data_IF_688369814609
#
_entry.id   IF_688369814609
#
_cell.length_a   1.000
_cell.length_b   1.000
_cell.length_c   1.000
_cell.angle_alpha   90.00
_cell.angle_beta   90.00
_cell.angle_gamma   90.00
#
_symmetry.space_group_name_H-M   'P 1'
#
loop_
_entity.id
_entity.type
_entity.pdbx_description
1 polymer ?
#
# COMPACT_ATOMS: atom_id res chain seq x y z
N UNK A 1 19.17 -29.17 -1.65
CA UNK A 1 19.47 -27.91 -2.85
C UNK A 1 18.99 -27.01 -1.46
N UNK A 2 19.60 -25.67 -1.89
CA UNK A 2 19.28 -24.60 -0.90
C UNK A 2 17.92 -24.40 -1.42
N UNK A 3 17.00 -23.68 -0.69
CA UNK A 3 16.06 -23.09 -1.47
C UNK A 3 16.24 -21.75 -2.22
N UNK A 4 15.08 -20.72 -2.42
CA UNK A 4 15.47 -19.74 -3.34
C UNK A 4 15.73 -18.56 -1.73
N UNK A 5 16.60 -17.77 -1.84
CA UNK A 5 16.63 -16.47 -0.91
C UNK A 5 15.48 -15.58 -1.33
N UNK A 6 14.43 -15.55 -0.44
CA UNK A 6 13.48 -14.74 -0.29
C UNK A 6 13.19 -13.35 0.92
N UNK A 7 13.15 -12.39 0.49
CA UNK A 7 13.58 -11.77 1.49
C UNK A 7 11.66 -10.81 1.55
N UNK A 8 10.79 -10.61 2.28
CA UNK A 8 9.98 -9.99 2.49
C UNK A 8 9.77 -8.85 3.08
N UNK A 9 9.68 -7.74 2.76
CA UNK A 9 9.59 -6.39 2.82
C UNK A 9 8.40 -6.05 3.29
N UNK A 10 8.08 -5.84 4.28
CA UNK A 10 6.33 -5.79 5.05
C UNK A 10 6.28 -4.12 5.21
N UNK A 11 5.56 -3.86 4.86
CA UNK A 11 4.57 -2.35 4.84
C UNK A 11 3.71 -2.11 5.92
N UNK A 12 3.74 -2.45 6.86
CA UNK A 12 3.02 -2.35 7.89
C UNK A 12 1.37 -1.41 8.21
N UNK A 13 2.25 -0.16 7.75
CA UNK A 13 0.99 1.04 7.56
C UNK A 13 -0.09 0.60 6.62
N UNK A 14 0.49 -0.08 5.43
CA UNK A 14 -0.35 0.04 4.26
C UNK A 14 -1.02 -1.59 3.82
N UNK A 15 -0.54 -2.46 5.34
CA UNK A 15 -0.81 -4.10 5.15
C UNK A 15 -0.18 -4.24 3.77
N UNK A 16 0.69 -4.00 3.01
CA UNK A 16 1.66 -4.79 2.04
C UNK A 16 2.77 -6.01 2.33
N UNK A 17 2.95 -6.39 0.90
CA UNK A 17 4.69 -6.94 1.31
C UNK A 17 4.78 -6.87 0.09
N UNK A 18 6.21 -6.28 0.20
CA UNK A 18 7.00 -6.61 -1.38
C UNK A 18 7.83 -7.35 -0.99
N UNK A 19 8.58 -8.01 -1.99
CA UNK A 19 9.94 -9.38 -2.35
C UNK A 19 11.30 -8.84 -2.65
N UNK A 20 12.16 -9.45 -2.22
CA UNK A 20 13.54 -9.53 -2.27
C UNK A 20 14.15 -10.46 -3.09
N UNK A 21 14.20 -11.39 -4.08
CA UNK A 21 14.88 -12.19 -4.41
C UNK A 21 16.04 -12.32 -5.35
N UNK A 22 17.38 -12.92 -4.10
CA UNK A 22 18.67 -12.87 -4.41
C UNK A 22 18.41 -14.50 -5.53
N UNK A 23 19.15 -13.97 -7.18
CA UNK A 23 19.28 -14.41 -8.17
C UNK A 23 20.39 -15.42 -7.90
N UNK A 24 21.35 -15.62 -6.79
CA UNK A 24 22.31 -16.13 -6.59
C UNK A 24 23.64 -15.71 -7.31
N UNK A 25 23.63 -14.20 -8.13
CA UNK A 25 25.10 -14.39 -9.16
C UNK A 25 25.22 -12.83 -8.52
N UNK A 26 24.96 -12.05 -7.72
CA UNK A 26 24.57 -10.69 -7.04
C UNK A 26 23.92 -9.68 -7.72
N UNK A 27 22.78 -10.20 -8.40
CA UNK A 27 21.23 -10.02 -8.57
C UNK A 27 20.66 -10.25 -8.04
N UNK A 28 19.79 -9.33 -7.66
CA UNK A 28 18.06 -9.32 -7.13
C UNK A 28 16.82 -9.17 -8.11
N UNK A 29 15.80 -10.03 -8.13
CA UNK A 29 14.18 -9.44 -8.53
C UNK A 29 13.57 -8.96 -7.54
N UNK A 30 12.73 -7.58 -7.72
CA UNK A 30 11.86 -6.84 -6.83
C UNK A 30 10.74 -7.27 -7.41
N UNK A 31 9.76 -7.57 -6.11
CA UNK A 31 8.25 -7.46 -6.99
C UNK A 31 7.47 -6.89 -5.95
N UNK A 32 6.70 -6.08 -6.25
CA UNK A 32 5.86 -5.20 -5.91
C UNK A 32 6.02 -3.90 -4.77
N UNK A 33 7.15 -3.64 -5.35
CA UNK A 33 7.95 -2.48 -4.31
C UNK A 33 7.15 -1.36 -4.68
N UNK A 34 7.46 -0.41 -2.89
CA UNK A 34 6.50 1.00 -3.16
C UNK A 34 7.84 2.12 -3.52
N UNK A 35 7.33 3.23 -4.12
CA UNK A 35 7.98 4.64 -3.91
C UNK A 35 9.21 4.42 -3.50
N UNK A 36 8.64 4.01 -1.93
CA UNK A 36 10.03 3.97 -0.61
C UNK A 36 10.39 3.05 -1.08
N UNK A 37 11.97 2.93 -1.83
CA UNK A 37 12.64 2.26 -1.51
C UNK A 37 13.81 1.73 -0.57
N UNK A 38 13.64 2.97 0.48
CA UNK A 38 14.91 2.66 1.97
C UNK A 38 14.78 1.06 1.97
N UNK A 39 13.79 0.72 2.22
CA UNK A 39 13.74 -1.25 2.58
C UNK A 39 14.61 -1.81 1.50
N UNK A 40 14.39 -1.91 0.36
CA UNK A 40 14.91 -2.42 -0.78
C UNK A 40 16.32 -2.24 -0.58
N UNK A 41 16.91 -1.08 -0.71
CA UNK A 41 18.03 -0.99 -0.56
C UNK A 41 18.96 -1.18 0.58
N UNK A 42 18.28 -1.44 1.35
CA UNK A 42 18.80 -1.23 2.71
C UNK A 42 18.59 -3.16 2.31
N UNK A 43 17.75 -3.97 2.18
CA UNK A 43 18.38 -5.33 2.14
C UNK A 43 19.36 -5.57 1.53
N UNK A 44 18.98 -5.21 -0.60
CA UNK A 44 19.78 -5.50 -1.49
C UNK A 44 21.62 -5.17 -0.55
N UNK A 45 21.73 -4.19 -0.28
CA UNK A 45 22.85 -3.79 0.33
C UNK A 45 24.02 -4.86 1.59
N UNK A 46 23.17 -5.20 2.20
CA UNK A 46 23.24 -6.18 2.93
C UNK A 46 23.62 -7.23 2.62
N UNK A 47 23.18 -7.96 1.19
CA UNK A 47 23.65 -8.98 0.96
C UNK A 47 24.38 -8.70 -0.38
N UNK A 48 24.83 -7.31 -0.55
CA UNK A 48 26.10 -7.09 -1.96
C UNK A 48 25.11 -7.17 -3.27
N UNK A 49 23.66 -7.28 -3.08
CA UNK A 49 23.08 -7.29 -4.20
C UNK A 49 22.87 -5.85 -5.01
N UNK A 50 22.71 -6.75 -6.19
CA UNK A 50 22.14 -4.99 -7.21
C UNK A 50 20.94 -5.53 -7.63
N UNK A 51 19.94 -4.62 -7.39
CA UNK A 51 18.48 -4.79 -8.60
C UNK A 51 18.79 -4.62 -9.51
N UNK A 52 17.96 -6.07 -10.67
CA UNK A 52 18.59 -6.39 -11.88
C UNK A 52 16.99 -6.03 -12.55
N UNK A 53 15.68 -6.89 -11.77
CA UNK A 53 14.98 -6.50 -12.52
C UNK A 53 13.69 -5.90 -11.19
N UNK A 54 12.41 -5.42 -11.69
CA UNK A 54 11.71 -4.85 -10.79
C UNK A 54 10.26 -5.08 -11.29
N UNK A 55 9.55 -6.02 -10.85
CA UNK A 55 8.09 -6.55 -11.50
C UNK A 55 7.10 -5.72 -11.01
N UNK A 56 5.89 -5.44 -11.19
CA UNK A 56 4.91 -5.51 -10.83
C UNK A 56 3.85 -6.43 -11.33
N UNK A 57 2.79 -7.11 -10.34
CA UNK A 57 1.77 -7.86 -10.65
C UNK A 57 0.90 -7.26 -11.40
N UNK A 58 0.62 -5.92 -10.87
CA UNK A 58 -1.09 -4.77 -11.24
C UNK A 58 -0.43 -3.42 -11.44
N UNK A 59 -1.46 -3.03 -11.39
CA UNK A 59 -1.72 -0.93 -11.37
C UNK A 59 -2.26 -0.93 -10.23
N UNK A 60 -1.21 -0.51 -8.74
CA UNK A 60 -1.43 -0.68 -7.24
C UNK A 60 -2.33 0.20 -7.27
N UNK A 61 -3.23 0.48 -6.68
CA UNK A 61 -4.16 1.77 -6.29
C UNK A 61 -4.03 2.08 -4.68
N UNK A 62 -3.12 1.57 -4.34
CA UNK A 62 -2.83 2.05 -2.58
C UNK A 62 -1.67 2.49 -2.05
N UNK A 63 -0.70 2.33 -3.23
CA UNK A 63 0.73 2.85 -3.09
C UNK A 63 1.19 3.27 -4.68
N UNK A 64 2.37 4.18 -4.70
CA UNK A 64 2.81 4.50 -5.81
C UNK A 64 3.95 3.43 -6.24
N UNK A 65 3.99 2.70 -7.64
CA UNK A 65 5.34 1.76 -7.60
C UNK A 65 6.53 1.98 -7.77
N UNK A 66 7.68 1.50 -6.94
CA UNK A 66 9.13 1.97 -7.28
C UNK A 66 9.70 1.53 -8.28
N UNK A 67 8.82 0.59 -8.98
CA UNK A 67 9.56 -0.10 -10.29
C UNK A 67 10.16 0.94 -11.43
N UNK A 68 9.62 1.88 -11.53
CA UNK A 68 9.71 2.62 -12.54
C UNK A 68 11.39 3.85 -11.94
N UNK A 69 10.97 4.33 -10.93
CA UNK A 69 12.17 4.94 -10.23
C UNK A 69 13.71 3.53 -11.01
N UNK A 70 13.20 2.26 -10.21
CA UNK A 70 14.35 1.47 -9.94
C UNK A 70 15.02 1.25 -11.59
N UNK A 71 13.95 1.26 -12.71
CA UNK A 71 14.27 1.09 -13.71
C UNK A 71 15.24 2.51 -14.48
N UNK A 72 14.59 3.95 -14.07
CA UNK A 72 15.08 5.08 -14.52
C UNK A 72 16.65 5.08 -13.57
N UNK A 73 16.88 5.00 -12.46
CA UNK A 73 17.95 5.41 -11.33
C UNK A 73 19.09 3.78 -11.22
N UNK A 74 18.36 3.03 -11.19
CA UNK A 74 19.57 1.67 -11.36
C UNK A 74 20.01 1.09 -12.72
N UNK A 75 18.73 1.52 -13.36
CA UNK A 75 18.76 0.35 -14.80
C UNK A 75 18.01 -1.02 -14.90
N UNK A 76 17.35 -1.42 -13.62
CA UNK A 76 16.51 -2.26 -13.58
C UNK A 76 15.50 -2.32 -14.78
N UNK A 77 15.22 -3.86 -15.24
CA UNK A 77 14.71 -4.09 -16.15
C UNK A 77 13.26 -4.13 -15.57
N UNK A 78 12.17 -3.27 -15.77
CA UNK A 78 10.69 -2.82 -15.31
C UNK A 78 10.27 -4.17 -15.78
N UNK A 79 9.46 -5.42 -15.24
CA UNK A 79 8.27 -6.18 -15.68
C UNK A 79 7.14 -5.80 -15.48
N UNK A 80 5.99 -6.12 -16.16
CA UNK A 80 4.70 -5.84 -15.67
C UNK A 80 3.66 -6.00 -17.39
N UNK A 81 2.81 -6.03 -16.75
CA UNK A 81 1.45 -6.61 -17.58
C UNK A 81 1.43 -5.81 -19.18
N UNK A 82 1.57 -6.38 -20.33
CA UNK A 82 1.16 -5.48 -21.31
C UNK A 82 0.13 -4.82 -21.66
N UNK A 83 -1.21 -5.50 -20.96
CA UNK A 83 -2.36 -4.88 -20.71
C UNK A 83 -2.83 -3.72 -20.02
N UNK A 84 -1.50 -3.35 -19.14
CA UNK A 84 -1.65 -2.37 -18.79
C UNK A 84 -1.41 -1.12 -19.10
N UNK A 85 -0.94 -1.11 -20.37
CA UNK A 85 -0.51 0.18 -21.35
C UNK A 85 0.06 1.31 -20.46
N UNK A 86 1.44 0.61 -19.68
CA UNK A 86 2.03 1.62 -18.92
C UNK A 86 2.89 2.75 -19.91
N UNK A 87 3.14 4.01 -19.80
CA UNK A 87 3.18 4.91 -20.22
C UNK A 87 4.87 5.17 -19.69
N UNK A 88 5.72 4.57 -19.68
CA UNK A 88 7.05 4.51 -19.12
C UNK A 88 7.61 3.09 -19.91
N UNK A 89 8.93 2.97 -19.79
CA UNK A 89 9.70 2.02 -20.70
C UNK A 89 9.53 0.85 -19.51
N UNK A 90 9.20 -0.15 -20.10
CA UNK A 90 8.97 -1.71 -19.35
C UNK A 90 9.25 -2.67 -20.42
N UNK A 91 9.03 -4.06 -19.77
CA UNK A 91 8.80 -5.30 -20.48
C UNK A 91 7.52 -5.50 -20.28
N UNK A 92 6.55 -5.37 -21.38
CA UNK A 92 5.48 -5.48 -21.30
C UNK A 92 5.19 -7.55 -21.32
N UNK A 93 4.22 -7.70 -20.26
CA UNK A 93 4.28 -9.03 -20.60
C UNK A 93 2.59 -9.85 -20.91
N UNK A 94 2.65 -11.02 -21.04
CA UNK A 94 1.01 -11.48 -21.70
C UNK A 94 1.74 -12.86 -20.71
N UNK A 95 0.05 -13.44 -21.27
CA UNK A 95 -0.13 -15.05 -20.31
C UNK A 95 0.70 -15.92 -20.81
N UNK A 96 1.68 -16.57 -20.23
CA UNK A 96 2.69 -17.67 -20.61
C UNK A 96 3.92 -17.58 -20.75
N UNK A 97 4.38 -15.91 -20.90
CA UNK A 97 5.56 -15.31 -21.10
C UNK A 97 7.03 -15.68 -20.06
N UNK A 98 7.97 -15.75 -20.27
CA UNK A 98 8.89 -16.06 -19.01
C UNK A 98 10.34 -15.38 -19.33
N UNK A 99 10.43 -14.82 -18.01
CA UNK A 99 11.82 -13.75 -18.22
C UNK A 99 12.88 -15.06 -17.54
N UNK A 100 14.45 -15.51 -18.33
CA UNK A 100 15.15 -15.92 -18.25
C UNK A 100 15.75 -14.48 -16.79
N UNK A 101 16.04 -15.02 -15.59
CA UNK A 101 16.49 -14.10 -14.41
C UNK A 101 18.30 -14.90 -14.41
N UNK A 102 18.23 -15.80 -15.50
CA UNK A 102 19.80 -16.01 -15.52
C UNK A 102 20.10 -17.24 -14.20
N UNK A 103 19.25 -18.23 -14.55
CA UNK A 103 19.57 -19.48 -13.89
C UNK A 103 17.77 -19.52 -13.07
N UNK A 104 16.98 -18.82 -12.43
CA UNK A 104 15.81 -19.02 -12.05
C UNK A 104 15.04 -18.04 -13.33
N UNK A 105 14.04 -18.66 -13.26
CA UNK A 105 12.55 -17.83 -14.16
C UNK A 105 11.62 -17.38 -13.98
N UNK A 106 11.09 -16.56 -14.76
CA UNK A 106 9.89 -15.89 -13.68
C UNK A 106 8.79 -16.03 -14.91
N UNK A 107 7.80 -17.19 -14.43
CA UNK A 107 6.59 -16.93 -15.88
C UNK A 107 5.46 -16.30 -15.26
N UNK A 108 4.78 -15.39 -16.63
CA UNK A 108 3.63 -14.55 -16.15
C UNK A 108 2.49 -15.51 -16.36
N UNK A 109 1.63 -15.40 -15.50
CA UNK A 109 -0.09 -15.91 -15.40
C UNK A 109 -0.56 -14.88 -15.45
N UNK A 110 -1.44 -14.54 -16.70
CA UNK A 110 -2.90 -13.63 -16.51
C UNK A 110 -4.44 -13.89 -15.07
N UNK A 111 -3.92 -13.24 -14.42
CA UNK A 111 -4.51 -13.33 -13.51
C UNK A 111 -5.65 -12.66 -12.86
N UNK A 112 -6.60 -11.82 -14.06
CA UNK A 112 -7.21 -10.64 -13.91
C UNK A 112 -8.38 -10.71 -12.74
N UNK A 113 -9.38 -9.62 -12.21
CA UNK A 113 -10.05 -9.72 -11.21
C UNK A 113 -9.70 -8.85 -10.05
N UNK A 114 -8.96 -8.18 -9.37
CA UNK A 114 -8.21 -7.67 -8.67
C UNK A 114 -8.21 -6.40 -9.74
N UNK A 115 -7.58 -6.36 -10.76
CA UNK A 115 -7.54 -5.72 -11.85
C UNK A 115 -7.75 -6.27 -13.07
N UNK A 116 -8.00 -5.89 -14.29
CA UNK A 116 -8.22 -6.30 -15.48
C UNK A 116 -7.26 -6.40 -16.17
N UNK A 117 -6.05 -6.31 -15.86
CA UNK A 117 -4.27 -6.33 -16.63
C UNK A 117 -3.64 -6.99 -15.29
N UNK A 118 -4.32 -7.96 -14.18
CA UNK A 118 -3.21 -8.27 -13.34
C UNK A 118 -2.57 -9.89 -13.80
N UNK A 119 -1.44 -9.70 -13.47
CA UNK A 119 -0.55 -10.95 -13.70
C UNK A 119 0.04 -11.42 -12.29
N UNK A 120 -0.28 -12.80 -11.89
CA UNK A 120 0.91 -13.34 -11.04
C UNK A 120 1.95 -13.71 -11.90
N UNK A 121 2.60 -13.62 -10.71
CA UNK A 121 4.12 -14.41 -11.16
C UNK A 121 4.63 -15.29 -10.50
N UNK A 122 4.89 -16.92 -11.03
CA UNK A 122 5.46 -18.22 -11.00
C UNK A 122 6.80 -17.81 -11.09
N UNK A 123 7.82 -18.27 -9.87
CA UNK A 123 9.07 -18.39 -10.31
C UNK A 123 9.55 -20.02 -10.43
N UNK A 124 10.38 -20.15 -11.14
CA UNK A 124 10.85 -21.37 -11.41
C UNK A 124 12.51 -21.29 -11.20
N UNK A 125 12.70 -22.96 -10.56
CA UNK A 125 14.31 -23.24 -10.70
C UNK A 125 14.43 -24.77 -11.18
N UNK A 126 14.58 -24.30 -12.75
CA UNK A 126 14.81 -25.06 -13.59
C UNK A 126 13.12 -25.94 -14.30
N UNK A 127 12.90 -26.65 -13.76
CA UNK A 127 11.15 -27.37 -14.28
C UNK A 127 10.41 -26.94 -13.27
N UNK A 128 11.14 -26.98 -11.45
CA UNK A 128 10.57 -26.94 -10.47
C UNK A 128 9.45 -25.50 -10.24
N UNK A 129 8.32 -25.19 -9.94
CA UNK A 129 7.48 -24.31 -9.63
C UNK A 129 8.18 -24.39 -7.99
N UNK A 130 8.49 -23.04 -7.69
CA UNK A 130 9.18 -22.35 -6.13
C UNK A 130 7.83 -21.93 -5.06
N UNK A 131 7.52 -21.24 -6.02
CA UNK A 131 6.40 -20.15 -5.43
C UNK A 131 6.18 -18.74 -6.35
N UNK A 132 4.51 -18.46 -6.29
CA UNK A 132 4.01 -17.40 -6.91
C UNK A 132 3.54 -16.34 -6.03
N UNK A 133 4.05 -14.98 -7.03
CA UNK A 133 3.71 -14.02 -6.40
C UNK A 133 2.31 -13.49 -7.00
N UNK A 134 1.91 -13.53 -5.85
CA UNK A 134 0.18 -13.10 -6.82
C UNK A 134 -0.56 -12.11 -6.40
N UNK A 135 -0.45 -11.16 -6.02
CA UNK A 135 -0.40 -9.68 -6.04
C UNK A 135 -1.71 -9.71 -5.10
N UNK A 136 -2.64 -9.14 -5.38
CA UNK A 136 -3.97 -9.44 -5.02
C UNK A 136 -5.37 -11.05 -5.81
N UNK A 137 -4.93 -11.32 -6.53
CA UNK A 137 -5.08 -12.25 -7.03
C UNK A 137 -5.65 -13.65 -5.77
N UNK A 138 -4.63 -14.57 -5.47
CA UNK A 138 -5.05 -15.11 -4.52
C UNK A 138 -4.29 -14.58 -3.14
N UNK A 139 -4.85 -13.93 -1.83
CA UNK A 139 -4.18 -13.25 -0.60
C UNK A 139 -4.67 -14.86 0.74
N UNK A 140 -4.03 -14.52 1.09
CA UNK A 140 -4.08 -15.50 2.87
C UNK A 140 -5.15 -15.83 3.05
N UNK A 141 -5.83 -16.58 2.77
CA UNK A 141 -7.38 -17.04 3.11
C UNK A 141 -8.38 -16.24 3.11
N UNK A 142 -8.13 -15.52 1.64
CA UNK A 142 -8.92 -14.20 0.90
C UNK A 142 -8.52 -13.76 -0.56
N UNK A 143 -9.16 -13.16 -1.50
CA UNK A 143 -8.47 -12.30 -2.53
C UNK A 143 -9.16 -11.19 -2.27
N UNK A 144 -7.84 -9.82 -3.40
CA UNK A 144 -8.19 -8.83 -2.99
C UNK A 144 -9.63 -8.62 -3.69
N UNK A 145 -10.14 -7.51 -3.04
CA UNK A 145 -11.55 -6.50 -3.82
C UNK A 145 -11.30 -6.10 -5.55
N UNK A 146 -12.19 -6.03 -6.01
CA UNK A 146 -12.55 -6.12 -7.37
C UNK A 146 -13.34 -4.82 -7.56
N UNK A 147 -13.78 -3.78 -7.31
CA UNK A 147 -14.10 -2.80 -7.34
C UNK A 147 -13.50 -1.24 -7.61
N UNK A 148 -11.94 -1.52 -7.56
CA UNK A 148 -11.05 -0.54 -7.61
C UNK A 148 -11.11 0.01 -9.53
N UNK A 149 -11.15 -0.65 -9.80
CA UNK A 149 -11.06 -0.15 -11.99
C UNK A 149 -12.34 0.89 -12.12
N UNK A 150 -13.58 0.28 -11.78
CA UNK A 150 -14.82 1.24 -12.04
C UNK A 150 -15.74 0.30 -11.12
N UNK A 151 -16.90 1.11 -10.69
CA UNK A 151 -18.23 0.54 -10.24
C UNK A 151 -18.91 -0.46 -11.39
N UNK A 152 -18.89 -0.37 -12.86
CA UNK A 152 -19.80 -0.70 -13.68
C UNK A 152 -19.15 -2.23 -14.24
N UNK A 153 -17.84 -2.42 -13.71
CA UNK A 153 -16.93 -3.50 -14.40
C UNK A 153 -16.77 -4.41 -13.11
N UNK A 154 -17.09 -3.84 -11.63
CA UNK A 154 -16.78 -4.65 -10.32
C UNK A 154 -17.82 -6.50 -10.53
N UNK A 155 -18.57 -6.39 -11.32
CA UNK A 155 -19.81 -8.03 -10.94
C UNK A 155 -18.26 -8.57 -12.18
N UNK A 156 -17.80 -8.17 -13.41
CA UNK A 156 -16.96 -8.80 -14.49
C UNK A 156 -16.07 -9.17 -13.80
N UNK A 157 -15.27 -8.44 -13.39
CA UNK A 157 -13.68 -8.43 -12.70
C UNK A 157 -14.37 -9.40 -11.56
N UNK A 158 -15.28 -9.56 -10.99
CA UNK A 158 -15.51 -10.80 -9.86
C UNK A 158 -15.48 -11.63 -10.22
N UNK A 159 -16.37 -12.19 -10.99
CA UNK A 159 -16.20 -13.11 -11.89
C UNK A 159 -14.81 -13.76 -12.39
N UNK A 160 -14.13 -12.55 -13.12
CA UNK A 160 -13.02 -12.77 -13.40
C UNK A 160 -11.49 -13.57 -12.51
N UNK A 161 -12.14 -12.95 -11.34
CA UNK A 161 -11.20 -13.17 -9.69
C UNK A 161 -11.75 -14.77 -9.27
N UNK A 162 -12.66 -15.22 -9.63
CA UNK A 162 -13.52 -16.29 -9.71
C UNK A 162 -12.41 -17.21 -10.61
N UNK A 163 -12.44 -17.07 -11.72
CA UNK A 163 -11.32 -18.02 -12.62
C UNK A 163 -10.24 -17.97 -12.03
N UNK A 164 -9.39 -16.37 -11.96
CA UNK A 164 -7.93 -16.73 -11.76
C UNK A 164 -7.44 -16.91 -10.32
N UNK A 165 -8.49 -17.40 -9.37
CA UNK A 165 -7.83 -17.84 -8.05
C UNK A 165 -8.09 -19.51 -8.10
N UNK A 166 -9.37 -20.26 -9.37
CA UNK A 166 -8.77 -21.41 -9.36
C UNK A 166 -7.80 -21.75 -10.19
N UNK A 167 -7.43 -20.61 -11.27
CA UNK A 167 -5.77 -21.24 -12.22
C UNK A 167 -5.00 -21.32 -11.08
N UNK A 168 -5.00 -20.30 -9.84
CA UNK A 168 -3.53 -20.41 -8.84
C UNK A 168 -3.72 -21.94 -8.59
N UNK A 169 -4.91 -22.39 -7.93
CA UNK A 169 -5.37 -23.20 -7.09
C UNK A 169 -5.22 -24.42 -8.00
N UNK A 170 -4.95 -24.37 -8.83
CA UNK A 170 -4.64 -25.58 -10.28
C UNK A 170 -2.62 -25.70 -9.75
N UNK A 171 -1.72 -25.24 -9.58
CA UNK A 171 -0.85 -25.36 -8.94
C UNK A 171 -0.21 -26.00 -8.21
N UNK A 172 1.06 -26.82 -8.50
CA UNK A 172 1.29 -27.82 -6.77
C UNK A 172 1.11 -27.43 -5.53
N UNK A 173 1.05 -28.18 -4.55
CA UNK A 173 0.22 -28.04 -3.60
C UNK A 173 1.55 -27.19 -2.61
N UNK A 174 2.79 -27.65 -2.89
CA UNK A 174 4.24 -27.17 -2.06
C UNK A 174 4.72 -26.14 -2.49
N UNK A 175 3.89 -25.21 -3.99
CA UNK A 175 4.49 -23.95 -4.37
C UNK A 175 3.59 -22.53 -3.00
N UNK A 176 4.77 -22.30 -2.95
CA UNK A 176 4.79 -21.03 -2.36
C UNK A 176 3.79 -19.97 -2.71
N UNK A 177 2.77 -19.38 -1.30
CA UNK A 177 2.05 -17.92 -2.02
C UNK A 177 2.76 -16.55 -1.44
N UNK A 178 3.20 -15.96 -2.63
CA UNK A 178 3.94 -14.74 -1.95
C UNK A 178 2.98 -13.56 -2.37
N UNK A 179 1.50 -13.02 -1.69
CA UNK A 179 0.67 -11.77 -1.85
C UNK A 179 1.16 -11.01 -1.92
N UNK A 180 1.31 -10.07 -2.79
CA UNK A 180 1.12 -8.02 -2.08
C UNK A 180 0.04 -7.84 -0.89
N UNK A 181 -0.88 -8.42 -1.03
CA UNK A 181 -1.89 -7.69 0.29
C UNK A 181 -2.02 -8.66 1.24
N UNK A 182 -2.10 -7.92 2.54
CA UNK A 182 -2.18 -9.03 4.00
C UNK A 182 -3.13 -8.16 4.74
N UNK A 183 -2.62 -8.77 5.83
CA UNK A 183 -3.63 -8.28 7.36
C UNK A 183 -3.27 -6.38 7.22
N UNK A 184 -4.35 -5.40 7.74
CA UNK A 184 -4.06 -4.04 7.26
C UNK A 184 -4.26 -3.53 6.39
N UNK A 185 -4.07 -4.48 4.67
CA UNK A 185 -4.56 -3.86 3.49
C UNK A 185 -5.95 -3.44 3.43
N UNK A 186 -6.39 -1.80 2.79
CA UNK A 186 -7.79 -2.02 2.82
C UNK A 186 -8.50 -2.66 0.88
N UNK A 187 -7.01 -3.52 0.62
CA UNK A 187 -7.61 -3.99 -0.75
C UNK A 187 -8.47 -5.58 0.06
N UNK A 188 -8.03 -6.37 0.97
CA UNK A 188 -8.51 -7.43 0.86
C UNK A 188 -9.52 -7.05 2.52
N UNK A 189 -9.89 -8.05 2.69
CA UNK A 189 -11.13 -8.41 4.00
C UNK A 189 -10.01 -8.51 4.93
N UNK A 190 -10.24 -8.96 6.54
CA UNK A 190 -8.84 -9.01 7.39
C UNK A 190 -8.54 -9.93 7.36
N UNK A 191 -7.47 -10.52 6.43
CA UNK A 191 -7.16 -11.88 7.39
C UNK A 191 -6.48 -12.25 8.21
N UNK A 192 -6.33 -12.98 8.68
CA UNK A 192 -5.50 -13.64 9.99
C UNK A 192 -3.63 -12.92 9.57
N UNK A 193 -2.92 -12.96 10.70
CA UNK A 193 -1.51 -12.18 10.52
C UNK A 193 -0.70 -12.76 9.87
N UNK A 194 -0.97 -13.92 8.87
CA UNK A 194 0.09 -14.91 8.16
C UNK A 194 0.26 -13.86 6.83
N UNK A 195 1.01 -13.83 6.32
CA UNK A 195 1.94 -12.72 5.38
C UNK A 195 2.31 -13.63 4.04
N UNK A 196 2.23 -15.21 4.23
CA UNK A 196 2.55 -16.20 2.87
C UNK A 196 2.11 -17.18 3.16
N UNK A 197 2.01 -18.67 2.68
CA UNK A 197 1.07 -19.10 2.38
C UNK A 197 1.66 -20.50 1.41
N UNK A 198 0.84 -21.54 1.66
CA UNK A 198 1.19 -23.13 0.41
C UNK A 198 -0.15 -22.76 -0.50
N UNK A 199 0.14 -23.42 -1.72
CA UNK A 199 -1.02 -23.92 -2.39
C UNK A 199 -2.00 -24.62 -1.47
N UNK A 200 -1.67 -25.93 -1.51
CA UNK A 200 -2.38 -26.88 -0.56
C UNK A 200 -2.50 -26.07 0.69
N UNK A 201 -2.36 -25.47 1.52
CA UNK A 201 -3.31 -24.34 2.79
C UNK A 201 -4.02 -23.46 2.27
N UNK A 202 -3.95 -22.69 1.08
CA UNK A 202 -5.54 -22.12 1.02
C UNK A 202 -6.27 -23.09 0.07
N UNK A 203 -5.83 -24.32 -0.52
CA UNK A 203 -7.13 -25.12 -0.78
C UNK A 203 -7.46 -25.97 0.40
N UNK A 204 -6.87 -26.06 1.27
CA UNK A 204 -7.81 -26.50 2.62
C UNK A 204 -8.91 -25.06 3.20
N UNK A 205 -7.89 -23.89 4.06
CA UNK A 205 -8.66 -22.98 4.66
C UNK A 205 -9.32 -21.78 4.15
N UNK A 206 -9.08 -21.65 2.58
CA UNK A 206 -9.48 -19.89 2.07
C UNK A 206 -10.95 -20.28 1.45
N UNK A 207 -11.97 -19.55 2.55
CA UNK A 207 -13.13 -19.68 2.16
C UNK A 207 -14.09 -19.44 1.14
N UNK A 208 -12.57 -18.57 0.34
CA UNK A 208 -13.33 -18.54 -0.99
C UNK A 208 -13.05 -19.72 -2.56
N UNK A 209 -12.35 -19.98 -2.06
CA UNK A 209 -11.78 -21.02 -3.09
C UNK A 209 -12.55 -22.56 -2.58
N UNK A 210 -13.76 -22.50 -1.36
CA UNK A 210 -14.66 -23.38 -0.74
C UNK A 210 -15.84 -22.84 -1.49
N UNK A 211 -15.79 -21.68 -1.93
CA UNK A 211 -17.20 -21.38 -2.42
C UNK A 211 -17.64 -22.49 -3.28
N UNK A 212 -19.04 -22.72 -3.46
CA UNK A 212 -20.15 -23.68 -4.14
C UNK A 212 -19.71 -23.31 -5.15
N UNK A 213 -19.96 -22.54 -5.75
CA UNK A 213 -20.39 -22.00 -7.78
C UNK A 213 -19.59 -20.45 -7.50
N UNK A 214 -19.15 -20.36 -9.10
CA UNK A 214 -19.18 -18.56 -9.07
C UNK A 214 -19.99 -17.68 -8.67
N UNK A 215 -21.50 -18.08 -8.51
CA UNK A 215 -22.08 -16.96 -8.04
C UNK A 215 -21.78 -16.97 -6.31
N UNK A 216 -22.17 -18.00 -5.87
CA UNK A 216 -21.62 -17.70 -3.82
C UNK A 216 -20.39 -17.30 -3.97
N UNK A 217 -19.64 -17.54 -4.57
CA UNK A 217 -18.44 -16.87 -4.57
C UNK A 217 -18.13 -14.96 -4.44
N UNK A 218 -18.93 -14.63 -6.04
CA UNK A 218 -19.18 -13.47 -6.03
C UNK A 218 -19.98 -12.68 -4.85
N UNK A 219 -21.06 -13.13 -4.24
CA UNK A 219 -21.86 -12.81 -3.43
C UNK A 219 -20.76 -12.44 -2.31
N UNK A 220 -20.19 -13.35 -1.55
CA UNK A 220 -19.41 -13.86 -0.34
C UNK A 220 -18.20 -12.56 -0.79
N UNK A 221 -17.18 -12.36 -1.81
CA UNK A 221 -16.26 -11.24 -2.21
C UNK A 221 -16.73 -10.23 -2.14
N UNK A 222 -18.35 -9.67 -2.96
CA UNK A 222 -18.45 -8.60 -2.72
C UNK A 222 -19.46 -8.26 -1.12
N UNK A 223 -19.61 -9.08 -0.20
CA UNK A 223 -20.55 -8.85 0.49
C UNK A 223 -19.58 -8.48 1.67
N UNK A 224 -18.00 -8.98 1.43
CA UNK A 224 -17.06 -8.78 2.78
C UNK A 224 -16.17 -7.33 2.19
N UNK A 225 -16.65 -6.29 1.07
CA UNK A 225 -16.01 -5.44 0.89
C UNK A 225 -16.48 -3.98 1.86
N UNK A 226 -15.70 -3.44 2.78
CA UNK A 226 -15.77 -2.61 3.40
C UNK A 226 -15.19 -1.05 2.13
N UNK A 227 -15.31 0.00 3.23
CA UNK A 227 -14.66 1.07 2.26
C UNK A 227 -13.29 1.61 1.67
N UNK A 228 -12.98 2.19 1.41
CA UNK A 228 -11.24 2.29 1.08
C UNK A 228 -10.84 3.87 0.97
N UNK A 229 -10.01 4.46 1.22
CA UNK A 229 -9.54 5.33 1.32
C UNK A 229 -9.41 6.32 -0.36
N UNK A 230 -10.15 7.37 -0.35
CA UNK A 230 -10.52 8.19 -1.37
C UNK A 230 -9.11 8.20 -2.53
N UNK A 231 -7.99 8.16 -2.51
CA UNK A 231 -6.51 8.11 -2.97
C UNK A 231 -6.37 6.96 -3.34
N UNK A 232 -7.10 5.91 -3.58
CA UNK A 232 -7.21 5.08 -4.21
C UNK A 232 -7.57 5.01 -5.59
N UNK A 233 -8.70 5.73 -6.32
CA UNK A 233 -8.95 6.29 -7.58
C UNK A 233 -8.20 6.56 -8.32
N UNK A 234 -7.12 7.84 -7.86
CA UNK A 234 -6.05 8.49 -8.86
C UNK A 234 -4.50 7.60 -8.50
N UNK A 235 -4.31 6.49 -7.74
CA UNK A 235 -3.24 6.07 -7.74
C UNK A 235 -2.93 4.88 -9.19
N UNK A 236 -4.26 3.68 -9.64
CA UNK A 236 -3.73 3.20 -10.67
C UNK A 236 -3.27 4.27 -11.59
N UNK A 237 -3.96 5.06 -12.35
CA UNK A 237 -3.65 5.71 -13.56
C UNK A 237 -1.92 6.32 -13.41
N UNK A 238 -2.05 6.66 -11.75
CA UNK A 238 -0.73 7.34 -11.61
C UNK A 238 0.57 6.55 -11.78
N UNK A 239 0.11 5.06 -11.80
CA UNK A 239 1.41 4.22 -11.63
C UNK A 239 1.24 3.76 -13.35
N UNK A 240 0.14 4.11 -14.12
CA UNK A 240 0.12 3.20 -15.38
C UNK A 240 0.96 4.98 -16.46
N UNK A 241 0.78 5.82 -15.56
CA UNK A 241 1.53 6.84 -16.39
C UNK A 241 2.80 6.76 -16.13
N UNK A 242 3.17 6.73 -15.06
CA UNK A 242 4.86 6.42 -14.19
C UNK A 242 4.35 7.77 -12.90
N UNK A 243 5.09 6.94 -12.16
CA UNK A 243 5.19 8.53 -11.02
C UNK A 243 6.34 9.10 -10.92
N UNK A 244 5.56 10.58 -10.92
CA UNK A 244 7.30 11.41 -11.38
C UNK A 244 8.96 10.67 -10.25
N UNK A 245 9.48 10.98 -10.92
CA UNK A 245 10.89 10.44 -10.38
C UNK A 245 11.47 11.45 -9.72
N UNK A 246 11.79 10.59 -8.17
CA UNK A 246 12.28 11.46 -6.95
C UNK A 246 14.17 11.96 -7.61
N UNK A 247 14.13 13.56 -7.27
CA UNK A 247 15.73 13.44 -7.43
C UNK A 247 16.84 13.17 -6.13
N UNK A 248 16.17 12.70 -5.32
CA UNK A 248 16.67 12.42 -3.90
C UNK A 248 15.64 12.50 -3.11
N UNK A 249 15.86 12.24 -1.59
CA UNK A 249 15.19 11.57 -0.58
C UNK A 249 13.59 13.11 0.04
N UNK A 250 12.95 12.88 -0.25
CA UNK A 250 11.66 13.62 0.24
C UNK A 250 11.70 14.21 1.66
N UNK A 251 11.89 15.61 1.13
CA UNK A 251 12.29 16.59 2.58
C UNK A 251 11.01 17.29 3.16
N UNK A 252 11.21 17.77 4.41
CA UNK A 252 9.98 18.96 4.61
C UNK A 252 10.66 20.11 4.86
N UNK A 253 10.72 21.19 3.90
CA UNK A 253 11.36 22.41 4.00
C UNK A 253 10.95 23.44 5.48
N UNK A 254 12.02 23.81 5.99
CA UNK A 254 11.23 24.87 7.41
C UNK A 254 10.71 25.77 6.90
N UNK A 255 9.21 26.05 7.10
CA UNK A 255 8.77 27.67 6.63
C UNK A 255 8.55 28.08 8.56
N UNK A 256 8.60 29.46 8.11
CA UNK A 256 8.41 30.52 9.38
C UNK A 256 7.24 30.37 9.66
N UNK A 257 6.87 31.00 10.69
CA UNK A 257 5.26 31.40 11.15
C UNK A 257 4.35 31.88 10.64
N UNK A 258 4.85 33.22 9.76
CA UNK A 258 4.71 34.33 9.10
C UNK A 258 4.31 33.17 7.45
N UNK A 259 5.06 32.53 6.95
CA UNK A 259 4.91 32.06 6.25
C UNK A 259 3.95 30.77 5.88
N UNK A 260 3.91 29.69 6.87
CA UNK A 260 2.61 28.88 7.16
C UNK A 260 1.56 30.00 7.38
N UNK A 261 1.24 30.87 8.40
CA UNK A 261 -0.08 31.49 8.35
C UNK A 261 -0.39 32.41 6.98
N UNK A 262 0.37 32.81 6.04
CA UNK A 262 0.45 32.98 4.22
C UNK A 262 -0.29 32.11 3.50
N UNK A 263 0.73 30.56 3.98
CA UNK A 263 -0.16 29.86 2.99
C UNK A 263 -1.37 29.28 3.46
N UNK A 264 -1.28 29.31 4.77
CA UNK A 264 -3.00 28.97 5.11
C UNK A 264 -4.16 29.96 4.61
N UNK A 265 -3.78 30.94 4.72
CA UNK A 265 -4.61 31.97 3.77
C UNK A 265 -5.05 32.09 2.58
N UNK A 266 -3.54 31.48 1.75
CA UNK A 266 -4.01 30.95 0.38
C UNK A 266 -4.33 29.47 -0.02
N UNK A 267 -4.94 28.90 1.33
CA UNK A 267 -6.09 27.88 1.07
C UNK A 267 -4.64 26.49 0.92
N UNK A 268 -3.60 26.79 2.13
CA UNK A 268 -2.54 25.17 2.17
C UNK A 268 -3.62 24.23 3.46
N UNK A 269 -3.34 23.07 3.41
CA UNK A 269 -4.38 22.57 4.81
C UNK A 269 -3.09 22.03 5.73
N UNK A 270 -2.86 22.37 7.06
CA UNK A 270 -2.02 22.01 8.17
C UNK A 270 -2.12 20.84 8.34
N UNK A 271 -1.08 19.95 8.81
CA UNK A 271 -1.37 18.26 9.47
C UNK A 271 -0.30 18.45 10.35
N UNK A 272 -1.18 18.05 11.58
CA UNK A 272 -0.40 17.80 13.04
C UNK A 272 -0.34 16.63 13.28
N UNK A 273 1.04 15.95 12.93
CA UNK A 273 1.45 14.66 13.02
C UNK A 273 1.69 14.64 14.44
N UNK A 274 1.70 15.17 15.38
CA UNK A 274 1.63 15.03 17.01
C UNK A 274 0.78 13.91 17.31
N UNK A 275 1.57 13.48 18.63
CA UNK A 275 0.35 12.52 19.54
C UNK A 275 -0.55 13.29 19.77
N UNK A 276 -1.76 12.11 20.00
CA UNK A 276 -3.01 13.03 20.39
C UNK A 276 -3.27 13.75 21.50
N UNK A 277 -2.71 13.81 22.46
CA UNK A 277 -3.04 14.40 23.56
C UNK A 277 -1.79 15.28 23.28
N UNK A 278 -1.12 15.60 22.41
CA UNK A 278 -0.98 17.30 22.16
C UNK A 278 -1.58 18.05 21.43
N UNK A 279 -1.87 17.35 20.14
CA UNK A 279 -2.68 18.12 19.74
C UNK A 279 -3.93 18.68 20.40
N UNK A 280 -4.90 17.59 21.13
CA UNK A 280 -6.03 18.07 21.92
C UNK A 280 -5.65 18.93 22.82
N UNK A 281 -4.20 19.21 23.75
CA UNK A 281 -4.03 20.22 24.61
C UNK A 281 -4.21 21.55 23.81
N UNK A 282 -3.49 21.41 23.05
CA UNK A 282 -3.37 23.07 22.12
C UNK A 282 -2.35 22.56 20.22
N UNK A 283 -3.71 22.91 19.43
CA UNK A 283 -3.52 23.16 17.56
C UNK A 283 -4.04 24.46 17.47
N UNK A 284 -2.64 24.50 16.24
CA UNK A 284 -3.54 25.56 14.77
C UNK A 284 -4.68 25.26 14.65
N UNK A 285 -5.81 26.19 14.84
CA UNK A 285 -6.92 26.28 14.49
C UNK A 285 -7.14 25.61 12.84
N UNK A 286 -8.16 24.39 12.88
CA UNK A 286 -8.32 24.20 11.52
C UNK A 286 -7.61 23.19 10.74
N UNK A 287 -6.28 22.77 11.40
CA UNK A 287 -5.67 21.72 11.54
C UNK A 287 -6.00 20.45 11.43
N UNK A 288 -5.72 19.26 10.88
CA UNK A 288 -6.35 18.28 10.79
C UNK A 288 -5.07 17.27 11.48
N UNK A 289 -5.35 16.71 12.54
CA UNK A 289 -4.83 15.63 13.45
C UNK A 289 -4.41 14.50 12.92
N UNK A 290 -3.54 13.93 11.92
CA UNK A 290 -2.65 12.74 11.93
C UNK A 290 -1.88 12.10 12.62
N UNK A 291 -1.88 11.37 13.96
CA UNK A 291 -0.18 11.09 14.33
C UNK A 291 0.46 10.66 13.83
N UNK A 292 2.06 10.70 13.78
CA UNK A 292 2.87 9.57 12.94
C UNK A 292 3.04 8.72 13.94
N UNK A 293 2.73 7.69 12.93
CA UNK A 293 2.95 6.15 13.13
C UNK A 293 2.99 5.59 11.98
N UNK A 294 2.55 4.44 12.35
CA UNK A 294 2.57 3.00 10.86
C UNK A 294 2.02 3.71 9.61
N UNK A 295 0.87 3.66 10.44
CA UNK A 295 -0.70 4.05 9.54
C UNK A 295 -0.98 5.56 8.97
N UNK A 296 0.02 6.38 8.92
CA UNK A 296 0.10 7.82 9.19
C UNK A 296 -0.52 7.95 7.47
N UNK A 297 0.21 7.26 6.20
CA UNK A 297 0.02 7.17 5.27
C UNK A 297 -1.65 7.00 4.62
N UNK A 298 -2.26 6.08 5.28
CA UNK A 298 -3.62 5.65 5.18
C UNK A 298 -4.84 6.49 5.68
N UNK A 299 -4.19 7.46 6.75
CA UNK A 299 -5.17 8.66 7.51
C UNK A 299 -4.83 9.61 6.84
N UNK A 300 -3.59 10.14 6.42
CA UNK A 300 -3.29 11.05 5.19
C UNK A 300 -4.31 11.03 3.84
N UNK A 301 -4.40 9.73 3.02
CA UNK A 301 -5.31 9.45 2.18
C UNK A 301 -7.01 9.63 2.81
N UNK A 302 -7.27 9.16 3.62
CA UNK A 302 -8.52 9.21 4.55
C UNK A 302 -8.58 10.65 4.17
N UNK A 303 -8.14 11.74 5.27
CA UNK A 303 -8.34 12.93 5.30
C UNK A 303 -7.88 14.26 4.53
N UNK A 304 -6.80 14.32 4.19
CA UNK A 304 -5.96 14.91 3.47
C UNK A 304 -6.67 15.23 1.68
N UNK A 305 -6.84 16.66 1.51
CA UNK A 305 -6.96 17.38 -0.21
C UNK A 305 -5.89 16.54 -0.61
N UNK A 306 -6.23 16.21 -1.82
CA UNK A 306 -4.91 15.84 -2.53
C UNK A 306 -4.32 16.81 -3.53
N UNK A 307 -5.11 17.52 -4.09
CA UNK A 307 -4.96 18.76 -5.26
C UNK A 307 -4.62 20.13 -4.15
N UNK A 308 -4.21 20.41 -2.65
CA UNK A 308 -3.81 21.30 -1.60
C UNK A 308 -2.49 21.31 -1.04
N UNK A 309 -1.66 22.28 -1.11
CA UNK A 309 -0.43 22.72 -0.63
C UNK A 309 -1.02 21.88 1.05
N UNK A 310 0.19 20.99 1.51
CA UNK A 310 0.03 20.27 3.06
C UNK A 310 1.42 21.03 3.81
N UNK A 311 0.83 21.05 4.76
CA UNK A 311 2.26 21.77 5.41
C UNK A 311 2.04 21.03 7.09
N UNK A 312 3.38 20.42 7.78
CA UNK A 312 3.19 19.69 8.64
C UNK A 312 3.71 20.22 9.99
N UNK A 313 2.75 19.46 11.44
CA UNK A 313 3.74 20.11 12.41
C UNK A 313 4.11 19.28 13.03
N UNK A 314 4.70 18.97 13.88
CA UNK A 314 5.42 17.77 14.36
C UNK A 314 6.22 18.06 15.68
N UNK A 315 6.31 17.10 16.46
CA UNK A 315 7.00 17.38 17.77
C UNK A 315 8.68 17.26 17.04
N UNK A 316 9.13 17.98 18.00
CA UNK A 316 11.07 17.63 17.60
C UNK A 316 11.79 16.22 17.89
N UNK A 317 11.32 15.22 18.16
CA UNK A 317 11.47 13.89 18.46
C UNK A 317 10.81 12.93 17.20
N UNK A 318 9.89 13.49 16.41
CA UNK A 318 9.59 12.86 15.42
C UNK A 318 10.79 13.34 13.93
N UNK A 319 10.35 11.55 13.26
CA UNK A 319 11.45 12.01 12.08
C UNK A 319 10.52 12.49 10.77
N UNK A 320 11.11 13.61 10.58
CA UNK A 320 10.62 14.61 9.31
C UNK A 320 10.73 13.32 7.84
N UNK A 321 11.30 12.62 7.54
CA UNK A 321 11.85 11.76 6.69
C UNK A 321 10.66 10.56 6.70
N UNK A 322 10.52 10.21 7.34
CA UNK A 322 9.64 9.31 7.83
C UNK A 322 7.90 9.51 7.40
N UNK A 323 7.57 11.27 7.96
CA UNK A 323 6.54 11.93 7.31
C UNK A 323 6.19 11.85 5.70
N UNK A 324 7.41 12.44 5.71
CA UNK A 324 7.65 12.53 3.82
C UNK A 324 7.98 11.01 3.02
N UNK A 325 8.08 10.40 3.77
CA UNK A 325 8.17 9.13 2.98
C UNK A 325 7.13 8.60 3.26
N UNK A 326 6.23 8.44 4.04
CA UNK A 326 5.08 7.94 3.98
C UNK A 326 4.17 8.55 3.50
N UNK A 327 3.69 10.04 3.23
CA UNK A 327 3.44 10.86 1.91
C UNK A 327 3.79 10.49 0.45
N UNK A 328 4.75 10.20 0.22
CA UNK A 328 5.34 10.32 -0.98
C UNK A 328 4.63 9.08 -1.26
N UNK A 329 4.92 8.10 -0.87
CA UNK A 329 4.66 6.45 -1.39
C UNK A 329 2.96 6.16 -2.06
N UNK A 330 2.46 7.39 -0.87
CA UNK A 330 0.32 7.53 -1.58
C UNK A 330 0.49 8.58 -2.95
N UNK A 331 1.53 9.05 -3.00
CA UNK A 331 1.65 10.38 -3.95
C UNK A 331 0.98 11.90 -3.86
N UNK A 332 1.30 11.86 -2.53
CA UNK A 332 1.36 12.82 -1.78
C UNK A 332 2.66 13.87 -1.88
N UNK A 333 2.69 14.69 -3.02
CA UNK A 333 4.07 15.18 -3.33
C UNK A 333 3.79 16.76 -2.84
N UNK A 334 2.55 17.13 -2.64
CA UNK A 334 2.41 18.19 -2.20
C UNK A 334 2.39 18.69 -1.37
N UNK A 335 3.48 18.22 -0.53
CA UNK A 335 4.08 18.21 1.22
C UNK A 335 4.96 19.76 0.99
N UNK A 336 4.90 20.93 1.15
CA UNK A 336 5.30 22.08 0.82
C UNK A 336 6.25 22.58 2.35
N UNK A 337 6.07 21.37 3.30
CA UNK A 337 7.42 21.92 4.20
C UNK A 337 6.59 21.86 6.10
N UNK A 338 7.38 22.13 6.86
CA UNK A 338 6.82 21.86 7.93
C UNK A 338 7.17 23.33 8.91
N UNK A 339 6.24 23.50 10.15
CA UNK A 339 5.97 24.55 10.85
C UNK A 339 7.60 24.39 11.44
N UNK A 340 8.76 25.41 11.28
CA UNK A 340 9.67 25.33 12.12
C UNK A 340 9.49 26.15 13.66
N UNK A 341 10.40 25.39 14.73
CA UNK A 341 10.04 25.57 16.01
C UNK A 341 8.60 25.03 16.18
N UNK A 342 7.76 24.32 15.76
CA UNK A 342 7.04 23.68 16.20
C UNK A 342 5.45 24.59 16.64
N UNK A 343 4.84 23.98 17.44
CA UNK A 343 3.87 24.85 18.39
C UNK A 343 4.51 25.43 19.31
N UNK A 344 5.47 25.09 19.56
CA UNK A 344 6.39 26.34 20.48
C UNK A 344 6.49 27.17 19.87
N UNK A 345 6.90 27.66 18.78
CA UNK A 345 7.22 29.19 17.47
C UNK A 345 5.63 29.71 17.50
N UNK A 346 4.83 28.70 17.10
CA UNK A 346 3.30 29.64 16.99
C UNK A 346 2.84 30.16 17.74
N UNK A 347 2.83 29.66 19.27
CA UNK A 347 2.46 29.99 20.23
C UNK A 347 3.50 31.21 20.80
N UNK A 348 4.34 31.40 20.70
CA UNK A 348 5.69 32.54 21.45
C UNK A 348 5.16 33.66 20.51
N UNK A 349 4.81 33.23 19.14
CA UNK A 349 4.75 34.47 18.12
C UNK A 349 2.84 34.65 18.31
N UNK A 350 2.74 34.33 19.41
CA UNK A 350 1.42 35.27 20.19
C UNK A 350 -0.31 34.91 19.15
N UNK A 351 -0.14 33.50 18.22
CA UNK A 351 -1.32 33.21 17.52
C UNK A 351 -2.07 32.54 18.41
N UNK A 352 -3.29 32.41 18.31
CA UNK A 352 -4.30 31.56 19.27
C UNK A 352 -4.38 30.13 18.76
N UNK A 353 -4.48 29.61 19.89
CA UNK A 353 -4.64 28.14 20.22
C UNK A 353 -6.22 27.14 20.18
N UNK A 354 -6.26 26.10 19.33
CA UNK A 354 -7.60 25.35 19.93
C UNK A 354 -6.93 24.10 20.63
N UNK A 355 -8.00 23.89 21.36
CA UNK A 355 -7.88 22.59 21.91
C UNK A 355 -8.98 21.84 22.31
N UNK A 356 -9.09 20.64 22.39
CA UNK A 356 -10.11 19.07 22.22
C UNK A 356 -10.52 18.74 23.51
N UNK A 357 -11.05 18.48 24.56
CA UNK A 357 -11.55 18.42 25.60
C UNK A 357 -11.30 16.17 25.11
N UNK A 358 -10.29 15.05 25.77
CA UNK A 358 -10.36 14.80 25.79
C UNK A 358 -10.74 13.51 26.76
N UNK A 359 -11.65 12.62 26.82
CA UNK A 359 -12.52 11.69 27.82
C UNK A 359 -12.21 10.04 27.44
N UNK A 360 -12.43 9.70 28.42
CA UNK A 360 -12.44 8.26 28.64
C UNK A 360 -13.97 7.55 28.07
N UNK A 361 -13.90 5.90 27.66
CA UNK A 361 -15.26 5.80 27.73
C UNK A 361 -16.27 5.55 29.00
N UNK A 362 -15.61 5.81 30.25
CA UNK A 362 -16.10 5.36 31.81
C UNK A 362 -16.32 6.85 32.18
N UNK A 363 -16.15 8.18 31.29
CA UNK A 363 -16.48 9.30 31.46
C UNK A 363 -17.87 9.68 30.61
N UNK A 364 -18.56 9.05 29.68
CA UNK A 364 -19.44 9.10 28.69
C UNK A 364 -20.77 9.20 28.94
N UNK A 365 -20.96 8.76 30.44
CA UNK A 365 -22.24 8.32 30.93
C UNK A 365 -23.32 9.65 30.70
N UNK A 366 -24.68 9.12 30.59
CA UNK A 366 -25.55 10.25 29.75
C UNK A 366 -24.99 11.43 28.55
N UNK A 367 -23.95 11.21 28.21
CA UNK A 367 -23.62 11.89 26.85
C UNK A 367 -24.43 11.70 25.36
N UNK A 368 -24.06 11.71 24.68
CA UNK A 368 -24.36 11.77 22.89
C UNK A 368 -23.40 10.89 22.84
N UNK A 369 -23.46 9.45 22.16
CA UNK A 369 -21.99 9.37 21.64
C UNK A 369 -22.51 9.21 19.77
N UNK A 370 -21.23 9.26 19.45
CA UNK A 370 -21.24 8.72 17.60
C UNK A 370 -19.98 7.90 17.56
N UNK A 371 -20.49 7.00 16.99
CA UNK A 371 -19.44 5.86 16.85
C UNK A 371 -18.82 6.10 15.60
N UNK A 372 -18.14 6.32 15.03
CA UNK A 372 -17.15 7.41 13.72
C UNK A 372 -16.69 5.71 13.34
N UNK A 373 -16.41 4.25 13.52
CA UNK A 373 -15.99 3.17 13.18
C UNK A 373 -16.69 2.70 12.01
N UNK A 374 -16.25 2.26 11.12
CA UNK A 374 -16.51 1.18 10.16
C UNK A 374 -17.49 -0.01 10.89
N UNK A 375 -18.70 -0.37 9.92
CA UNK A 375 -19.83 -0.84 10.49
C UNK A 375 -19.43 -1.83 11.60
N UNK A 376 -18.55 -3.03 10.81
CA UNK A 376 -17.98 -3.91 11.18
C UNK A 376 -17.09 -4.19 12.64
N UNK A 377 -16.64 -2.71 13.21
CA UNK A 377 -15.51 -2.52 13.86
C UNK A 377 -16.84 -2.49 15.25
N UNK A 378 -18.04 -1.66 15.02
CA UNK A 378 -19.17 -1.32 15.71
C UNK A 378 -20.32 -2.63 16.20
N UNK A 379 -19.91 -3.92 14.92
CA UNK A 379 -20.79 -4.82 15.12
C UNK A 379 -20.06 -6.08 15.84
N UNK A 380 -18.98 -5.58 16.07
CA UNK A 380 -17.98 -6.09 17.11
C UNK A 380 -18.21 -6.28 18.81
N UNK A 381 -18.30 -4.63 18.74
CA UNK A 381 -18.03 -4.39 19.75
C UNK A 381 -18.23 -2.45 20.03
N UNK A 382 -19.38 -2.19 20.81
CA UNK A 382 -19.62 -0.95 21.03
C UNK A 382 -20.30 -0.23 22.23
N UNK A 383 -19.91 1.09 22.46
CA UNK A 383 -20.95 1.60 24.06
C UNK A 383 -22.34 1.12 23.84
N UNK A 384 -22.73 1.06 24.98
CA UNK A 384 -24.23 0.66 25.09
C UNK A 384 -25.34 1.84 25.00
N UNK A 385 -26.09 2.59 24.20
CA UNK A 385 -26.76 3.16 24.15
C UNK A 385 -27.46 3.36 23.12
#
# INVERSE_FOLDING_TARGET
>A
MAGVDLVPLIDEGLGNSAYLVDLGDGRALVVDVSRDLRGVHTAASKRGLTVAFAADTHLHADFLSGAHQLGATSGAQVLASAAGDREFTHTGLHDGDEVDLGGLRLRALLTPGHTHEHLAFLLLDGDREVGVFTGGSLIVGSAARTDLVSEDRTEELTRAQYASLHRLAALPGDVQVWPTHGAGSFCSPPPGAERTSTIAHELATNPLLQATDETAFVAQLLGSLGSYPPYFRRLGEANRVGPPLLEGDPTLAPLSVNEVRTRLADGAVLIDARPLDRFAAAHVRGAISIPLRPVFASWLGWLAPADRPLIIVRDPDQDPAEIAWQAAKIGYDNLIGELDGAMAAWTAAGHDTASIPLARAEQLDGRRVLDIRQRSEYLDGHLPG
#
